data_IF_504611266874
#
_entry.id   IF_504611266874
#
_cell.length_a   1.000
_cell.length_b   1.000
_cell.length_c   1.000
_cell.angle_alpha   90.00
_cell.angle_beta   90.00
_cell.angle_gamma   90.00
#
_symmetry.space_group_name_H-M   'P 1'
#
loop_
_entity.id
_entity.type
_entity.pdbx_description
1 polymer ?
#
# COMPACT_ATOMS: atom_id res chain seq x y z
N UNK A 1 9.92 -34.35 33.95
CA UNK A 1 8.90 -34.77 33.39
C UNK A 1 7.55 -35.27 33.19
N UNK A 2 6.52 -34.06 33.22
CA UNK A 2 4.90 -34.59 33.60
C UNK A 2 4.07 -33.48 34.15
N UNK A 3 4.00 -32.39 33.03
CA UNK A 3 3.44 -31.25 33.84
C UNK A 3 1.76 -31.42 33.31
N UNK A 4 1.10 -31.34 34.85
CA UNK A 4 -0.04 -31.74 35.43
C UNK A 4 -0.59 -30.55 34.24
N UNK A 5 -1.55 -31.10 33.09
CA UNK A 5 -2.65 -30.15 32.58
C UNK A 5 -3.37 -29.69 33.83
N UNK A 6 -3.55 -28.15 33.75
CA UNK A 6 -5.31 -27.59 34.84
C UNK A 6 -5.76 -27.65 33.59
N UNK A 7 -7.13 -28.40 33.84
CA UNK A 7 -8.27 -27.66 33.12
C UNK A 7 -8.80 -27.25 34.22
N UNK A 8 -9.03 -26.56 33.76
CA UNK A 8 -9.71 -25.22 34.74
C UNK A 8 -10.88 -25.11 33.85
N UNK A 9 -12.13 -26.49 34.50
CA UNK A 9 -13.38 -26.31 34.45
C UNK A 9 -14.56 -24.75 34.72
N UNK A 10 -15.01 -24.24 33.84
CA UNK A 10 -15.46 -22.65 34.68
C UNK A 10 -16.63 -23.66 35.28
N UNK A 11 -16.65 -23.00 36.46
CA UNK A 11 -17.95 -23.52 37.65
C UNK A 11 -19.26 -22.77 37.47
N UNK A 12 -20.49 -23.75 37.71
CA UNK A 12 -21.56 -23.20 37.33
C UNK A 12 -22.09 -21.46 38.08
N UNK A 13 -21.60 -21.52 38.58
CA UNK A 13 -21.54 -20.34 39.23
C UNK A 13 -21.87 -19.18 38.44
N UNK A 14 -20.97 -19.35 37.47
CA UNK A 14 -20.67 -17.96 36.47
C UNK A 14 -21.60 -18.13 35.03
N UNK A 15 -22.30 -19.23 34.75
CA UNK A 15 -23.48 -19.30 33.65
C UNK A 15 -24.27 -18.13 34.27
N UNK A 16 -25.11 -17.88 35.77
CA UNK A 16 -26.42 -16.94 35.74
C UNK A 16 -26.35 -15.68 35.88
N UNK A 17 -25.31 -15.06 35.76
CA UNK A 17 -24.52 -13.66 34.98
C UNK A 17 -25.31 -13.31 34.00
N UNK A 18 -24.31 -14.52 32.80
CA UNK A 18 -25.25 -14.51 31.68
C UNK A 18 -26.29 -14.83 30.68
N UNK A 19 -26.68 -15.45 32.10
CA UNK A 19 -28.10 -16.23 31.80
C UNK A 19 -29.23 -14.85 32.19
N UNK A 20 -28.93 -13.85 32.89
CA UNK A 20 -29.08 -12.95 33.35
C UNK A 20 -29.53 -11.84 32.16
N UNK A 21 -28.76 -11.85 31.91
CA UNK A 21 -27.70 -10.42 30.46
C UNK A 21 -28.73 -11.20 29.54
N UNK A 22 -28.47 -12.45 29.07
CA UNK A 22 -29.30 -13.04 27.83
C UNK A 22 -31.13 -13.06 28.02
N UNK A 23 -31.47 -12.95 28.87
CA UNK A 23 -33.06 -12.75 29.11
C UNK A 23 -33.07 -11.30 28.86
N UNK A 24 -32.54 -10.03 29.10
CA UNK A 24 -32.70 -8.74 28.98
C UNK A 24 -32.33 -8.66 27.33
N UNK A 25 -31.75 -9.13 26.48
CA UNK A 25 -31.14 -8.99 25.49
C UNK A 25 -32.23 -9.58 24.45
N UNK A 26 -33.14 -10.89 24.90
CA UNK A 26 -34.63 -11.46 24.44
C UNK A 26 -35.60 -10.60 24.64
N UNK A 27 -35.75 -9.74 25.71
CA UNK A 27 -36.76 -9.67 25.88
C UNK A 27 -36.91 -7.97 25.24
N UNK A 28 -35.77 -7.22 24.89
CA UNK A 28 -35.17 -6.18 24.42
C UNK A 28 -35.08 -6.39 22.54
N UNK A 29 -35.44 -7.45 22.14
CA UNK A 29 -34.36 -7.84 21.11
C UNK A 29 -35.09 -6.92 19.92
N UNK A 30 -36.03 -6.11 19.56
CA UNK A 30 -36.29 -5.42 18.53
C UNK A 30 -35.72 -4.04 18.74
N UNK A 31 -35.72 -3.66 20.26
CA UNK A 31 -35.22 -2.28 20.67
C UNK A 31 -33.30 -2.69 20.12
N UNK A 32 -32.82 -3.43 19.85
CA UNK A 32 -31.31 -3.76 19.80
C UNK A 32 -31.55 -4.30 18.40
N UNK A 33 -32.07 -4.62 17.27
CA UNK A 33 -32.09 -4.54 16.00
C UNK A 33 -32.63 -3.18 15.61
N UNK A 34 -33.14 -2.41 15.66
CA UNK A 34 -33.47 -1.12 15.75
C UNK A 34 -32.10 -0.11 15.60
N UNK A 35 -31.83 -0.40 16.72
CA UNK A 35 -30.80 0.02 17.35
C UNK A 35 -29.16 -0.15 15.90
N UNK A 36 -29.18 -1.11 15.96
CA UNK A 36 -28.01 -2.12 14.56
C UNK A 36 -28.94 -1.68 13.38
N UNK A 37 -30.19 -1.35 12.83
CA UNK A 37 -30.68 -1.40 11.64
C UNK A 37 -30.13 0.31 11.54
N UNK A 38 -30.09 1.56 12.53
CA UNK A 38 -29.67 2.68 12.01
C UNK A 38 -28.32 2.33 11.79
N UNK A 39 -27.52 1.94 12.07
CA UNK A 39 -26.26 1.83 11.75
C UNK A 39 -25.69 0.92 9.97
N UNK A 40 -26.60 -0.36 9.99
CA UNK A 40 -26.49 -1.30 8.95
C UNK A 40 -27.21 -0.47 8.08
N UNK A 41 -27.83 0.02 7.83
CA UNK A 41 -29.20 0.48 6.96
C UNK A 41 -29.80 -0.95 6.52
N UNK A 42 -29.75 -1.81 7.49
CA UNK A 42 -30.61 -3.25 6.61
C UNK A 42 -30.78 -4.15 7.91
N UNK A 43 -32.35 -4.61 7.91
CA UNK A 43 -32.61 -5.27 8.59
C UNK A 43 -31.88 -6.43 9.00
N UNK A 44 -31.55 -7.55 7.86
CA UNK A 44 -31.22 -8.84 7.94
C UNK A 44 -29.90 -8.73 8.54
N UNK A 45 -29.01 -7.73 8.48
CA UNK A 45 -27.41 -7.37 8.96
C UNK A 45 -28.32 -7.11 10.51
N UNK A 46 -28.72 -6.14 11.04
CA UNK A 46 -28.85 -5.82 12.10
C UNK A 46 -29.37 -7.11 12.86
N UNK A 47 -30.03 -7.93 12.52
CA UNK A 47 -30.80 -9.10 12.70
C UNK A 47 -29.46 -9.92 13.39
N UNK A 48 -28.26 -9.97 12.33
CA UNK A 48 -27.19 -10.77 12.27
C UNK A 48 -26.09 -9.98 13.50
N UNK A 49 -26.31 -9.01 13.66
CA UNK A 49 -25.29 -8.14 14.77
C UNK A 49 -25.84 -8.71 15.98
N UNK A 50 -26.96 -8.59 16.37
CA UNK A 50 -27.86 -8.86 17.69
C UNK A 50 -27.44 -10.21 17.75
N UNK A 51 -27.68 -10.97 16.53
CA UNK A 51 -27.26 -12.89 17.10
C UNK A 51 -25.71 -12.66 17.61
N UNK A 52 -24.80 -11.71 16.81
CA UNK A 52 -23.62 -12.37 17.41
C UNK A 52 -23.07 -11.46 18.62
N UNK A 53 -23.78 -10.50 19.09
CA UNK A 53 -23.78 -10.07 20.28
C UNK A 53 -24.70 -11.36 21.03
N UNK A 54 -25.94 -11.71 21.06
CA UNK A 54 -26.51 -12.96 21.94
C UNK A 54 -24.96 -13.98 21.92
N UNK A 55 -24.62 -14.49 20.73
CA UNK A 55 -23.70 -15.58 20.93
C UNK A 55 -22.07 -14.94 22.26
N UNK A 56 -21.60 -14.17 21.49
CA UNK A 56 -20.80 -13.40 22.94
C UNK A 56 -21.53 -13.35 24.18
N UNK A 57 -22.34 -12.92 24.46
CA UNK A 57 -22.80 -13.01 26.14
C UNK A 57 -23.52 -14.25 26.67
N UNK A 58 -23.77 -15.40 25.41
CA UNK A 58 -23.58 -16.62 26.12
C UNK A 58 -22.32 -17.19 26.16
N UNK A 59 -21.27 -16.82 25.74
CA UNK A 59 -20.05 -17.14 26.01
C UNK A 59 -19.12 -16.94 26.99
N UNK A 60 -19.56 -15.78 27.18
CA UNK A 60 -18.86 -15.34 28.07
C UNK A 60 -19.78 -13.94 29.35
N UNK A 61 -19.42 -14.71 30.55
CA UNK A 61 -20.02 -14.51 31.83
C UNK A 61 -18.88 -12.80 31.80
N UNK A 62 -20.04 -11.95 32.50
CA UNK A 62 -19.07 -10.37 33.08
C UNK A 62 -18.62 -11.11 34.44
N UNK A 63 -17.41 -10.55 34.81
CA UNK A 63 -16.74 -10.82 35.44
C UNK A 63 -17.37 -10.15 36.98
N UNK A 64 -18.45 -8.81 36.53
CA UNK A 64 -19.28 -8.29 37.44
C UNK A 64 -20.55 -8.28 37.27
N UNK A 65 -21.76 -8.25 38.36
CA UNK A 65 -22.79 -7.78 38.04
C UNK A 65 -23.51 -6.34 37.65
N UNK A 66 -23.59 -6.46 36.51
CA UNK A 66 -24.13 -5.16 35.70
C UNK A 66 -24.94 -4.73 36.38
N UNK A 67 -24.93 -3.09 36.96
CA UNK A 67 -25.46 -2.30 37.01
C UNK A 67 -26.95 -1.99 36.04
N UNK A 68 -26.29 -1.59 34.68
CA UNK A 68 -27.58 -1.28 33.67
C UNK A 68 -27.27 -2.30 32.92
N UNK A 69 -27.76 -3.14 32.73
CA UNK A 69 -27.55 -4.60 31.45
C UNK A 69 -27.91 -3.98 29.71
N UNK A 70 -29.14 -3.36 29.92
CA UNK A 70 -29.37 -3.00 28.48
C UNK A 70 -28.74 -1.76 28.18
N UNK A 71 -28.33 -0.86 28.42
CA UNK A 71 -27.33 -0.18 28.50
C UNK A 71 -25.83 -0.33 27.42
N UNK A 72 -25.61 -1.56 28.51
CA UNK A 72 -24.25 -2.25 28.06
C UNK A 72 -24.69 -3.16 26.63
N UNK A 73 -25.71 -3.52 26.69
CA UNK A 73 -26.03 -4.36 25.23
C UNK A 73 -26.47 -3.43 24.43
N UNK A 74 -26.61 -1.90 24.24
CA UNK A 74 -26.77 -1.08 23.29
C UNK A 74 -25.49 -0.51 22.67
N UNK A 75 -24.73 -0.46 23.99
CA UNK A 75 -23.14 -0.22 23.82
C UNK A 75 -22.98 -1.34 22.74
N UNK A 76 -22.64 -2.57 22.63
CA UNK A 76 -21.95 -3.67 22.44
C UNK A 76 -22.66 -3.75 21.07
N UNK A 77 -24.21 -3.96 20.76
CA UNK A 77 -24.72 -3.91 19.79
C UNK A 77 -24.25 -2.67 18.71
N UNK A 78 -24.82 -1.47 19.02
CA UNK A 78 -23.82 -0.29 18.37
C UNK A 78 -22.64 -0.02 18.06
N UNK A 79 -21.33 -1.04 19.09
CA UNK A 79 -19.84 -1.02 18.14
C UNK A 79 -19.95 -1.85 17.43
N UNK A 80 -20.37 -3.44 17.25
CA UNK A 80 -20.46 -4.32 16.50
C UNK A 80 -21.30 -3.84 15.20
N UNK A 81 -21.75 -3.21 15.37
CA UNK A 81 -22.62 -2.88 13.88
C UNK A 81 -21.95 -1.84 13.15
N UNK A 82 -21.19 -0.96 13.97
CA UNK A 82 -20.34 -0.16 13.40
C UNK A 82 -18.81 -0.92 12.89
N UNK A 83 -18.29 -2.19 13.62
CA UNK A 83 -17.36 -2.77 12.74
C UNK A 83 -17.55 -3.55 11.93
N UNK A 84 -19.05 -4.31 11.52
CA UNK A 84 -19.80 -4.67 10.39
C UNK A 84 -19.73 -3.93 9.20
N UNK A 85 -20.24 -2.64 9.61
CA UNK A 85 -20.23 -1.55 8.20
C UNK A 85 -18.91 -1.13 7.95
N UNK A 86 -18.08 -0.70 8.62
CA UNK A 86 -16.54 -0.47 8.34
C UNK A 86 -15.73 -1.94 7.50
N UNK A 87 -16.07 -2.85 7.93
CA UNK A 87 -15.46 -3.86 7.73
C UNK A 87 -16.63 -4.05 6.16
N UNK A 88 -17.42 -3.96 5.95
CA UNK A 88 -18.13 -4.37 4.65
C UNK A 88 -18.11 -2.67 3.90
N UNK A 89 -17.62 -1.39 4.33
CA UNK A 89 -17.15 -1.02 3.14
C UNK A 89 -15.74 -1.10 3.07
N UNK A 90 -15.00 -1.92 3.74
CA UNK A 90 -13.19 -2.32 3.23
C UNK A 90 -13.72 -3.68 2.30
N UNK A 91 -14.46 -4.11 2.32
CA UNK A 91 -14.78 -5.58 1.65
C UNK A 91 -15.57 -4.94 0.34
N UNK A 92 -16.60 -3.86 -0.06
CA UNK A 92 -17.14 -3.61 -0.74
C UNK A 92 -16.00 -2.75 -2.00
N UNK A 93 -15.13 -1.84 -1.41
CA UNK A 93 -13.68 -1.62 -2.11
C UNK A 93 -12.87 -2.99 -2.67
N UNK A 94 -13.40 -3.91 -2.26
CA UNK A 94 -12.61 -5.22 -2.60
C UNK A 94 -13.27 -5.98 -3.09
N UNK A 95 -14.76 -5.97 -3.27
CA UNK A 95 -15.40 -7.33 -3.51
C UNK A 95 -15.73 -6.77 -5.18
N UNK A 96 -15.32 -6.97 -6.08
CA UNK A 96 -15.76 -7.54 -7.76
C UNK A 96 -17.43 -8.07 -7.69
N UNK A 97 -18.62 -7.38 -7.64
CA UNK A 97 -19.73 -8.16 -7.75
C UNK A 97 -19.80 -9.32 -8.60
N UNK A 98 -20.17 -10.40 -7.91
CA UNK A 98 -20.21 -11.76 -8.93
C UNK A 98 -21.26 -11.60 -9.77
N UNK A 99 -22.13 -10.46 -10.06
CA UNK A 99 -22.59 -10.39 -11.55
C UNK A 99 -21.82 -9.57 -12.14
N UNK A 100 -20.37 -9.43 -12.46
CA UNK A 100 -19.45 -9.06 -12.98
C UNK A 100 -18.68 -10.25 -13.48
N UNK A 101 -18.50 -11.93 -12.70
CA UNK A 101 -17.99 -12.66 -12.74
C UNK A 101 -18.32 -13.23 -14.48
N UNK A 102 -19.22 -12.77 -14.98
CA UNK A 102 -19.49 -13.45 -16.52
C UNK A 102 -18.92 -12.27 -17.88
N UNK A 103 -18.61 -10.45 -16.76
CA UNK A 103 -17.55 -9.47 -17.20
C UNK A 103 -16.39 -9.30 -17.22
N UNK A 104 -15.70 -10.51 -16.91
CA UNK A 104 -14.20 -10.30 -16.30
C UNK A 104 -13.74 -10.38 -18.31
N UNK A 105 -13.08 -9.35 -17.64
CA UNK A 105 -12.25 -8.86 -19.22
C UNK A 105 -10.95 -9.93 -19.15
N UNK A 106 -11.36 -10.75 -20.64
CA UNK A 106 -10.26 -11.29 -20.97
C UNK A 106 -8.68 -11.10 -20.07
N UNK A 107 -8.39 -11.76 -19.82
CA UNK A 107 -6.63 -11.54 -18.87
C UNK A 107 -5.28 -10.86 -19.91
N UNK A 108 -6.28 -11.75 -21.34
CA UNK A 108 -5.60 -11.17 -22.78
C UNK A 108 -6.12 -9.77 -23.20
N UNK A 109 -5.18 -9.46 -23.29
CA UNK A 109 -5.16 -7.71 -23.82
C UNK A 109 -5.58 -8.65 -25.44
N UNK A 110 -6.74 -7.58 -25.95
CA UNK A 110 -7.89 -8.46 -27.39
C UNK A 110 -6.36 -7.77 -28.36
N UNK A 111 -6.78 -8.06 -29.96
CA UNK A 111 -5.51 -7.83 -30.42
C UNK A 111 -5.31 -6.25 -31.07
N UNK A 112 -6.22 -5.72 -30.64
CA UNK A 112 -5.74 -4.03 -31.23
C UNK A 112 -5.12 -3.52 -29.60
N UNK A 113 -5.31 -3.68 -28.39
CA UNK A 113 -4.54 -3.86 -27.83
C UNK A 113 -3.12 -4.13 -27.24
N UNK A 114 -2.67 -5.15 -27.60
CA UNK A 114 -1.84 -5.91 -28.55
C UNK A 114 -1.09 -5.21 -29.29
N UNK A 115 -1.45 -4.84 -30.22
CA UNK A 115 -1.12 -3.89 -31.15
C UNK A 115 -0.49 -2.63 -30.26
N UNK A 116 -1.60 -1.54 -29.81
CA UNK A 116 -1.09 -0.69 -29.15
C UNK A 116 0.07 -0.75 -28.24
N UNK A 117 0.16 -1.70 -27.58
CA UNK A 117 1.32 -2.28 -26.60
C UNK A 117 2.40 -2.43 -27.50
N UNK A 118 2.71 -2.84 -28.34
CA UNK A 118 3.57 -2.98 -29.36
C UNK A 118 4.27 -1.85 -29.60
N UNK A 119 3.28 -0.80 -30.20
CA UNK A 119 3.79 0.69 -31.06
C UNK A 119 4.39 0.85 -29.63
N UNK A 120 3.39 1.46 -28.47
CA UNK A 120 4.01 2.01 -27.41
C UNK A 120 5.40 1.13 -27.03
N UNK A 121 5.97 0.10 -27.13
CA UNK A 121 7.44 -0.65 -26.82
C UNK A 121 8.06 0.12 -27.89
N UNK A 122 7.61 -0.28 -28.90
CA UNK A 122 8.39 0.60 -30.20
C UNK A 122 9.01 1.94 -30.09
N UNK A 123 7.87 2.60 -29.54
CA UNK A 123 8.28 3.98 -29.38
C UNK A 123 9.17 4.27 -28.37
N UNK A 124 9.03 3.84 -26.99
CA UNK A 124 10.04 4.16 -26.73
C UNK A 124 11.18 3.29 -26.49
N UNK A 125 11.31 2.33 -27.07
CA UNK A 125 12.47 1.74 -27.64
C UNK A 125 13.91 2.69 -28.70
N UNK A 126 12.76 3.76 -29.50
CA UNK A 126 13.61 4.07 -30.62
C UNK A 126 14.28 5.11 -29.46
N UNK A 127 12.80 5.81 -28.83
CA UNK A 127 13.50 7.26 -27.95
C UNK A 127 15.02 6.47 -27.18
N UNK A 128 14.74 5.49 -26.22
CA UNK A 128 16.16 4.66 -25.80
C UNK A 128 17.37 4.88 -26.56
N UNK A 129 17.21 4.66 -27.89
CA UNK A 129 18.30 4.44 -29.36
C UNK A 129 18.79 5.64 -29.28
N UNK A 130 18.37 6.76 -28.99
CA UNK A 130 18.77 8.32 -29.02
C UNK A 130 19.64 8.58 -28.26
N UNK A 131 19.68 7.93 -27.23
CA UNK A 131 20.46 8.10 -25.94
C UNK A 131 22.29 7.48 -26.29
N UNK A 132 22.86 8.26 -25.59
CA UNK A 132 23.93 7.65 -25.13
C UNK A 132 24.37 6.00 -24.92
N UNK A 133 25.26 5.51 -25.44
CA UNK A 133 25.16 4.23 -24.47
C UNK A 133 25.32 3.97 -22.98
N UNK A 134 25.99 5.13 -22.72
CA UNK A 134 26.01 5.07 -20.78
C UNK A 134 24.92 5.52 -20.52
N UNK A 135 24.09 6.68 -20.71
CA UNK A 135 22.70 7.23 -20.33
C UNK A 135 22.12 5.94 -20.29
N UNK A 136 21.83 4.64 -21.79
CA UNK A 136 21.19 4.25 -21.72
C UNK A 136 21.37 3.22 -20.59
N UNK A 137 22.64 2.38 -20.50
CA UNK A 137 23.04 1.33 -19.50
C UNK A 137 22.69 2.30 -18.41
N UNK A 138 22.43 3.35 -18.03
CA UNK A 138 22.13 4.10 -16.52
C UNK A 138 20.87 3.66 -16.15
N UNK A 139 20.39 4.04 -17.18
CA UNK A 139 18.39 3.77 -17.11
C UNK A 139 18.32 2.55 -17.07
N UNK A 140 18.81 1.98 -18.19
CA UNK A 140 18.31 0.22 -18.22
C UNK A 140 18.73 -0.22 -16.33
N UNK A 141 20.00 0.08 -15.71
CA UNK A 141 19.77 -0.89 -14.61
C UNK A 141 19.47 -0.20 -13.30
N UNK A 142 18.71 0.93 -13.59
CA UNK A 142 18.12 1.49 -12.38
C UNK A 142 16.27 1.29 -12.35
N UNK A 143 16.02 0.75 -13.50
CA UNK A 143 14.30 0.99 -14.15
C UNK A 143 13.97 -0.30 -14.68
N UNK A 144 15.14 -1.12 -15.00
CA UNK A 144 15.01 -3.00 -15.13
C UNK A 144 15.53 -3.47 -14.59
N UNK A 145 16.88 -3.59 -14.09
CA UNK A 145 17.28 -4.31 -12.88
C UNK A 145 17.54 -3.69 -11.93
N UNK A 146 16.65 -3.26 -11.45
CA UNK A 146 16.04 -2.46 -10.24
C UNK A 146 17.56 -2.13 -9.51
N UNK A 147 18.48 -2.07 -9.32
CA UNK A 147 19.72 -1.17 -8.86
C UNK A 147 19.83 0.30 -8.43
N UNK A 148 20.37 0.74 -7.05
CA UNK A 148 20.37 1.36 -6.36
C UNK A 148 20.89 2.92 -7.25
N UNK A 149 20.78 3.50 -7.17
CA UNK A 149 21.51 4.75 -7.75
C UNK A 149 22.87 5.00 -7.57
N UNK A 150 23.28 4.57 -6.18
CA UNK A 150 24.59 4.20 -5.96
C UNK A 150 25.34 3.09 -6.49
N UNK A 151 24.44 2.09 -6.83
CA UNK A 151 24.98 0.71 -7.46
C UNK A 151 25.53 0.89 -8.82
N UNK A 152 24.59 1.30 -9.40
CA UNK A 152 24.99 2.00 -10.79
C UNK A 152 26.13 3.21 -11.30
N UNK A 153 26.36 4.02 -10.12
CA UNK A 153 27.12 5.11 -10.20
C UNK A 153 28.57 4.93 -9.55
N UNK A 154 28.46 3.50 -9.09
CA UNK A 154 29.90 2.45 -9.28
C UNK A 154 30.36 1.57 -9.91
N UNK A 155 29.60 1.24 -10.76
CA UNK A 155 29.37 0.05 -11.82
C UNK A 155 29.86 1.19 -13.01
N UNK A 156 29.09 2.46 -13.02
CA UNK A 156 29.65 3.33 -14.55
C UNK A 156 30.55 3.67 -14.06
N UNK A 157 31.13 4.25 -12.75
CA UNK A 157 32.61 5.48 -12.20
C UNK A 157 32.00 6.77 -12.70
N UNK A 158 30.48 6.93 -12.30
CA UNK A 158 30.07 8.72 -12.43
C UNK A 158 29.35 8.91 -10.96
N UNK A 159 29.37 10.22 -10.46
CA UNK A 159 28.93 10.26 -9.11
C UNK A 159 27.10 10.01 -9.31
N UNK A 160 26.60 9.71 -8.36
CA UNK A 160 25.18 9.25 -7.93
C UNK A 160 24.17 10.29 -8.44
N UNK A 161 24.62 11.94 -8.52
CA UNK A 161 24.18 13.16 -8.94
C UNK A 161 23.76 12.81 -10.62
N UNK A 162 24.87 12.42 -11.04
CA UNK A 162 25.21 12.26 -12.29
C UNK A 162 23.88 11.07 -13.06
N UNK A 163 24.30 9.61 -12.37
CA UNK A 163 23.36 8.68 -12.82
C UNK A 163 21.57 9.52 -12.67
N UNK A 164 21.59 9.97 -11.81
CA UNK A 164 20.23 10.53 -11.35
C UNK A 164 19.43 11.55 -11.89
N UNK A 165 20.54 12.85 -12.96
CA UNK A 165 20.21 13.36 -14.24
C UNK A 165 19.90 12.65 -15.48
N UNK A 166 20.85 11.74 -15.51
CA UNK A 166 20.85 10.45 -16.45
C UNK A 166 19.31 9.97 -16.56
N UNK A 167 19.50 9.38 -15.50
CA UNK A 167 17.88 8.68 -15.65
C UNK A 167 16.58 9.56 -15.72
N UNK A 168 16.67 10.44 -14.93
CA UNK A 168 15.72 11.48 -15.10
C UNK A 168 15.20 11.99 -16.53
N UNK A 169 16.69 12.69 -17.32
CA UNK A 169 16.56 13.30 -18.83
C UNK A 169 15.81 11.94 -19.65
N UNK A 170 16.23 10.63 -19.37
CA UNK A 170 15.81 9.71 -20.30
C UNK A 170 13.85 9.59 -20.12
N UNK A 171 13.83 9.16 -18.35
CA UNK A 171 12.38 9.27 -18.24
C UNK A 171 11.61 10.60 -18.74
N UNK A 172 11.97 11.61 -18.88
CA UNK A 172 11.53 12.77 -19.08
C UNK A 172 11.08 12.56 -20.61
N UNK A 173 11.96 12.71 -21.58
CA UNK A 173 11.69 12.50 -22.59
C UNK A 173 11.31 11.14 -23.01
N UNK A 174 11.42 9.82 -22.86
CA UNK A 174 10.23 9.09 -23.14
C UNK A 174 8.77 9.23 -22.40
N UNK A 175 7.99 10.04 -21.17
CA UNK A 175 7.02 10.13 -21.17
C UNK A 175 6.29 11.47 -22.19
N UNK A 176 7.48 12.59 -22.57
CA UNK A 176 6.85 13.51 -23.68
C UNK A 176 6.92 12.38 -24.92
N UNK A 177 7.03 11.48 -25.07
CA UNK A 177 7.45 11.27 -26.61
C UNK A 177 5.99 9.93 -26.59
N UNK A 178 5.96 9.79 -25.15
CA UNK A 178 4.79 8.45 -25.12
C UNK A 178 3.05 9.32 -25.18
N UNK A 179 3.02 10.60 -24.69
CA UNK A 179 2.27 11.32 -24.23
C UNK A 179 1.92 12.73 -25.11
N UNK A 180 2.51 12.57 -25.89
CA UNK A 180 2.46 13.57 -27.28
C UNK A 180 2.64 15.03 -26.60
N UNK A 181 3.54 15.19 -25.29
CA UNK A 181 3.60 16.82 -24.99
C UNK A 181 5.17 16.57 -25.73
N UNK A 182 5.29 17.84 -27.02
CA UNK A 182 6.92 18.24 -27.03
C UNK A 182 7.26 19.13 -25.85
N UNK A 183 8.63 18.44 -25.44
CA UNK A 183 9.17 19.06 -24.39
C UNK A 183 10.01 20.71 -25.56
N UNK A 184 10.05 21.59 -24.55
CA UNK A 184 10.79 22.87 -24.96
C UNK A 184 12.13 22.31 -25.75
N UNK A 185 12.66 22.47 -26.83
CA UNK A 185 13.64 22.14 -27.40
C UNK A 185 14.73 22.73 -26.32
N UNK A 186 15.68 22.26 -25.72
CA UNK A 186 16.82 22.83 -25.23
C UNK A 186 17.92 23.23 -26.20
N UNK A 187 17.86 24.14 -26.97
CA UNK A 187 18.81 24.73 -28.03
C UNK A 187 20.80 24.43 -27.34
N UNK A 188 20.84 23.76 -28.12
CA UNK A 188 22.24 23.57 -28.07
C UNK A 188 23.09 24.34 -26.88
N UNK A 189 23.48 24.35 -25.87
CA UNK A 189 24.90 24.66 -25.29
C UNK A 189 26.03 24.26 -25.67
N UNK A 190 26.38 24.44 -27.13
CA UNK A 190 27.99 24.42 -27.85
C UNK A 190 28.59 25.85 -26.82
N UNK A 191 29.09 25.05 -25.62
CA UNK A 191 29.82 26.53 -24.86
C UNK A 191 31.29 25.49 -24.02
N UNK A 192 32.06 26.01 -24.69
CA UNK A 192 33.53 25.54 -24.80
C UNK A 192 34.24 25.18 -23.21
N UNK A 193 35.03 24.14 -23.61
CA UNK A 193 35.90 23.31 -23.10
C UNK A 193 36.21 24.60 -21.84
N UNK A 194 36.79 24.98 -20.73
CA UNK A 194 37.77 25.31 -19.62
C UNK A 194 38.75 24.43 -19.83
N UNK A 195 40.20 24.92 -20.05
CA UNK A 195 41.49 24.20 -19.78
C UNK A 195 41.51 24.22 -18.42
N UNK A 196 41.90 22.93 -18.20
CA UNK A 196 42.31 21.86 -16.65
C UNK A 196 43.72 22.78 -16.80
N UNK A 197 43.92 24.11 -15.11
CA UNK A 197 44.82 24.45 -15.11
C UNK A 197 45.84 23.09 -14.74
N UNK A 198 46.88 22.76 -15.08
CA UNK A 198 47.91 21.79 -14.39
C UNK A 198 48.67 22.40 -12.96
N UNK A 199 48.16 22.24 -12.30
CA UNK A 199 48.94 22.32 -10.78
C UNK A 199 50.08 20.89 -11.06
N UNK A 200 51.30 21.71 -11.81
CA UNK A 200 52.49 20.85 -11.08
C UNK A 200 53.17 21.10 -10.14
N UNK A 201 53.01 20.42 -8.93
CA UNK A 201 53.63 20.14 -7.96
C UNK A 201 55.47 19.90 -8.13
N UNK A 202 55.82 20.73 -9.01
CA UNK A 202 57.39 20.28 -9.20
C UNK A 202 58.24 20.31 -7.79
N UNK A 203 59.13 19.60 -7.59
CA UNK A 203 60.10 19.22 -6.43
C UNK A 203 60.97 20.26 -6.39
N UNK A 204 61.48 21.23 -5.94
CA UNK A 204 62.70 21.48 -5.26
C UNK A 204 62.83 21.88 -3.74
N UNK A 205 63.51 21.38 -2.80
CA UNK A 205 65.14 21.11 -2.82
C UNK A 205 65.53 22.32 -2.47
N UNK A 206 66.41 22.75 -1.53
CA UNK A 206 67.46 23.40 -1.50
C UNK A 206 67.76 24.78 -1.08
N UNK A 207 67.90 24.99 0.16
CA UNK A 207 69.53 25.68 0.14
C UNK A 207 69.60 26.88 0.71
N UNK A 208 70.06 27.95 1.52
CA UNK A 208 70.40 29.21 1.76
C UNK A 208 69.53 30.13 2.27
N UNK A 209 70.24 31.05 3.29
CA UNK A 209 70.99 31.70 4.03
C UNK A 209 70.73 32.67 4.48
N UNK A 210 71.33 33.57 5.68
CA UNK A 210 71.25 34.67 6.17
C UNK A 210 69.93 35.27 7.21
N UNK A 211 70.17 35.20 8.24
CA UNK A 211 70.12 36.16 9.13
C UNK A 211 70.19 35.40 10.61
#
# INVERSE_FOLDING_TARGET
>A
MGKKLHQDVPGAAEAGAAEGIGAVLIENRHLLVNVANAVTGCRCRAEDVVHDVFIKVSESAPLEPLRQPLAYLIRMVRNLAIDHYRRRAFECCHHIDEENGFDVPSPYAGPEATALHRDLLQRVSNVLATFPPRTRKAFEMVRIDEHSLKDAATELGVSQTLVHFMVRDVTEQCQSHVLGMVPPQRAGKNGVKKPRARSSKSIAAGMAEQA
#
